data_IF_754810362501
#
_entry.id   IF_754810362501
#
_cell.length_a   1.000
_cell.length_b   1.000
_cell.length_c   1.000
_cell.angle_alpha   90.00
_cell.angle_beta   90.00
_cell.angle_gamma   90.00
#
_symmetry.space_group_name_H-M   'P 1'
#
loop_
_entity.id
_entity.type
_entity.pdbx_description
1 polymer ?
#
# COMPACT_ATOMS: atom_id res chain seq x y z
N UNK A 1 9.75 24.53 -16.54
CA UNK A 1 10.81 24.17 -15.91
C UNK A 1 10.84 23.15 -16.93
N UNK A 2 11.25 23.36 -18.27
CA UNK A 2 11.82 22.34 -19.65
C UNK A 2 12.80 21.92 -19.24
N UNK A 3 14.03 20.77 -19.15
CA UNK A 3 15.05 19.97 -19.88
C UNK A 3 14.80 18.96 -19.12
N UNK A 4 15.09 18.21 -20.20
CA UNK A 4 15.37 16.52 -20.56
C UNK A 4 15.78 16.07 -22.13
N UNK A 5 15.60 16.89 -22.66
CA UNK A 5 16.09 16.14 -24.14
C UNK A 5 16.90 15.15 -24.59
N UNK A 6 16.97 13.87 -25.23
CA UNK A 6 17.71 13.23 -26.27
C UNK A 6 18.29 12.06 -25.31
N UNK A 7 17.91 11.34 -25.72
CA UNK A 7 18.72 9.85 -25.77
C UNK A 7 18.54 9.28 -27.13
N UNK A 8 19.48 8.62 -27.69
CA UNK A 8 19.45 7.85 -28.94
C UNK A 8 19.91 6.29 -28.91
N UNK A 9 18.72 6.01 -29.88
CA UNK A 9 18.70 4.51 -29.69
C UNK A 9 19.52 3.86 -30.04
N UNK A 10 20.35 2.87 -29.46
CA UNK A 10 21.27 2.06 -29.87
C UNK A 10 20.50 0.71 -29.77
N UNK A 11 20.23 -0.27 -30.40
CA UNK A 11 19.12 -1.15 -30.41
C UNK A 11 19.96 -2.74 -30.46
N UNK A 12 19.26 -3.23 -29.31
CA UNK A 12 19.50 -4.72 -29.68
C UNK A 12 17.99 -5.40 -29.32
N UNK A 13 17.44 -6.07 -30.42
CA UNK A 13 16.27 -6.80 -29.87
C UNK A 13 16.09 -7.48 -29.48
N UNK A 14 15.48 -7.75 -28.21
CA UNK A 14 14.85 -9.04 -27.28
C UNK A 14 13.74 -9.49 -27.75
N UNK A 15 13.49 -10.60 -28.13
CA UNK A 15 11.56 -11.24 -28.56
C UNK A 15 11.28 -11.49 -27.60
N UNK A 16 10.10 -10.89 -27.58
CA UNK A 16 9.28 -10.91 -26.44
C UNK A 16 7.91 -12.05 -27.12
N UNK A 17 8.18 -13.50 -27.15
CA UNK A 17 6.89 -14.27 -27.67
C UNK A 17 6.44 -14.80 -26.93
N UNK A 18 6.05 -14.08 -25.54
CA UNK A 18 4.36 -13.97 -24.81
C UNK A 18 3.41 -13.33 -24.47
N UNK A 19 3.11 -12.33 -25.37
CA UNK A 19 1.80 -10.98 -24.75
C UNK A 19 1.02 -11.51 -25.95
N UNK A 20 1.38 -12.08 -27.29
CA UNK A 20 0.29 -12.05 -28.24
C UNK A 20 -0.78 -12.70 -28.14
N UNK A 21 -1.40 -13.45 -27.01
CA UNK A 21 -2.61 -14.44 -27.43
C UNK A 21 -3.72 -14.06 -25.82
N UNK A 22 -3.62 -12.71 -26.03
CA UNK A 22 -4.61 -11.91 -24.99
C UNK A 22 -5.19 -10.67 -25.15
N UNK A 23 -6.22 -10.64 -26.53
CA UNK A 23 -7.06 -9.67 -27.10
C UNK A 23 -7.54 -9.53 -28.42
N UNK A 24 -8.87 -10.31 -28.81
CA UNK A 24 -9.48 -9.85 -29.71
C UNK A 24 -10.70 -10.62 -29.53
N UNK A 25 -11.90 -10.13 -28.64
CA UNK A 25 -13.49 -10.18 -29.12
C UNK A 25 -14.03 -8.94 -27.92
N UNK A 26 -15.14 -8.67 -28.42
CA UNK A 26 -16.21 -8.11 -27.78
C UNK A 26 -16.50 -6.91 -27.33
N UNK A 27 -15.86 -6.07 -27.73
CA UNK A 27 -16.71 -4.37 -27.44
C UNK A 27 -17.05 -3.54 -28.68
N UNK A 28 -17.82 -4.22 -29.31
CA UNK A 28 -18.99 -3.68 -30.83
C UNK A 28 -20.72 -4.26 -30.65
N UNK A 29 -21.52 -3.62 -29.99
CA UNK A 29 -22.56 -3.98 -30.35
C UNK A 29 -23.98 -3.33 -29.43
N UNK A 30 -24.17 -2.21 -29.52
CA UNK A 30 -25.57 -1.50 -28.41
C UNK A 30 -25.39 -0.34 -28.81
N UNK A 31 -26.35 0.04 -29.87
CA UNK A 31 -27.45 0.90 -30.06
C UNK A 31 -28.24 0.49 -31.10
N UNK A 32 -29.15 1.17 -31.10
CA UNK A 32 -30.76 0.93 -31.90
C UNK A 32 -31.31 -0.60 -31.87
N UNK A 33 -32.83 -0.35 -31.81
CA UNK A 33 -33.57 -0.56 -32.38
C UNK A 33 -34.70 -0.55 -31.24
N UNK A 34 -36.00 0.15 -31.97
CA UNK A 34 -37.19 0.61 -30.70
C UNK A 34 -38.54 -0.87 -31.17
N UNK A 35 -38.69 -1.30 -30.21
CA UNK A 35 -40.57 -1.30 -29.48
C UNK A 35 -41.32 -3.03 -30.63
N UNK A 36 -42.24 -3.25 -29.75
CA UNK A 36 -43.30 -2.85 -29.08
C UNK A 36 -43.34 -4.14 -28.19
N UNK A 37 -43.86 -4.07 -26.88
CA UNK A 37 -45.10 -4.29 -25.74
C UNK A 37 -45.18 -6.09 -25.88
N UNK A 38 -45.14 -7.04 -24.76
CA UNK A 38 -46.11 -7.26 -24.56
C UNK A 38 -46.39 -7.85 -23.11
N UNK A 39 -46.95 -7.81 -22.38
CA UNK A 39 -47.70 -7.47 -21.00
C UNK A 39 -47.59 -9.07 -20.43
N UNK A 40 -47.05 -9.19 -19.57
CA UNK A 40 -47.36 -10.66 -18.80
C UNK A 40 -46.61 -10.38 -17.29
N UNK A 41 -47.91 -9.90 -16.24
CA UNK A 41 -47.73 -9.89 -14.78
C UNK A 41 -46.90 -10.89 -14.09
N UNK A 42 -47.42 -10.51 -12.81
CA UNK A 42 -46.95 -11.68 -11.58
C UNK A 42 -45.73 -11.93 -10.92
N UNK A 43 -45.13 -10.94 -9.59
CA UNK A 43 -45.93 -11.18 -8.73
C UNK A 43 -45.40 -10.17 -7.56
N UNK A 44 -45.89 -9.31 -7.20
CA UNK A 44 -45.87 -8.04 -6.37
C UNK A 44 -46.28 -8.55 -4.65
N UNK A 45 -46.13 -9.36 -3.71
CA UNK A 45 -46.82 -9.67 -2.34
C UNK A 45 -47.11 -8.36 -1.62
N UNK A 46 -47.72 -7.95 -1.68
CA UNK A 46 -48.66 -6.70 -0.91
C UNK A 46 -49.22 -7.71 0.59
N UNK A 47 -48.72 -7.46 2.01
CA UNK A 47 -48.89 -8.14 2.78
C UNK A 47 -49.90 -7.11 3.68
N UNK A 48 -51.36 -7.65 3.70
CA UNK A 48 -52.26 -6.98 4.15
C UNK A 48 -52.02 -6.89 5.84
N UNK A 49 -51.93 -5.64 6.08
CA UNK A 49 -51.96 -5.38 7.62
C UNK A 49 -53.56 -4.99 8.54
N UNK A 50 -54.37 -6.66 8.86
CA UNK A 50 -55.11 -6.87 9.75
C UNK A 50 -54.26 -6.69 11.45
N UNK A 51 -55.20 -5.97 11.78
CA UNK A 51 -54.47 -5.22 13.72
C UNK A 51 -55.50 -6.40 14.09
N UNK A 52 -55.25 -7.85 14.96
CA UNK A 52 -55.68 -7.96 16.08
C UNK A 52 -54.68 -8.43 17.13
N UNK A 53 -54.29 -7.90 18.28
CA UNK A 53 -53.90 -8.28 19.58
C UNK A 53 -53.73 -9.18 20.07
N UNK A 54 -52.66 -10.08 19.82
CA UNK A 54 -52.65 -10.92 21.20
C UNK A 54 -50.87 -11.25 21.18
N UNK A 55 -50.58 -10.87 22.38
CA UNK A 55 -48.50 -10.71 23.08
C UNK A 55 -48.70 -12.39 23.25
N UNK A 56 -48.02 -13.06 22.08
CA UNK A 56 -47.26 -14.05 22.38
C UNK A 56 -45.59 -14.15 22.35
N UNK A 57 -45.03 -14.26 23.56
CA UNK A 57 -43.51 -14.32 23.04
C UNK A 57 -43.18 -15.62 22.29
N UNK A 58 -43.04 -15.43 20.62
CA UNK A 58 -42.54 -16.40 20.06
C UNK A 58 -40.98 -16.10 20.08
N UNK A 59 -40.19 -17.31 21.28
CA UNK A 59 -38.46 -17.65 21.12
C UNK A 59 -38.71 -17.46 19.85
N UNK A 60 -37.72 -16.76 19.36
CA UNK A 60 -36.50 -16.99 17.93
C UNK A 60 -35.54 -17.36 18.55
N UNK A 61 -35.47 -18.79 18.58
CA UNK A 61 -34.23 -19.57 18.80
C UNK A 61 -33.19 -18.83 17.70
N UNK A 62 -32.08 -18.13 18.60
CA UNK A 62 -30.75 -17.87 18.34
C UNK A 62 -30.08 -19.02 17.52
N UNK A 63 -30.24 -19.47 16.67
CA UNK A 63 -29.44 -20.07 15.95
C UNK A 63 -28.71 -19.47 14.64
N UNK A 64 -27.63 -18.77 15.43
CA UNK A 64 -26.73 -18.02 14.59
C UNK A 64 -25.51 -18.74 14.21
N UNK A 65 -26.08 -19.47 13.83
CA UNK A 65 -24.40 -20.28 12.64
C UNK A 65 -23.81 -19.38 12.69
N UNK A 66 -22.48 -19.31 13.60
CA UNK A 66 -21.48 -18.76 13.31
C UNK A 66 -20.77 -19.57 11.96
N UNK A 67 -20.97 -19.31 10.27
CA UNK A 67 -20.26 -20.19 9.86
C UNK A 67 -19.25 -18.75 9.49
N UNK A 68 -17.68 -19.67 10.09
CA UNK A 68 -16.26 -18.90 9.90
C UNK A 68 -16.21 -18.53 8.76
N UNK A 69 -16.42 -16.70 8.48
CA UNK A 69 -16.22 -16.27 7.20
C UNK A 69 -14.50 -16.48 6.37
N UNK A 70 -14.39 -16.70 5.53
CA UNK A 70 -13.21 -17.28 4.66
C UNK A 70 -12.65 -15.56 4.32
N UNK A 71 -11.45 -15.67 4.49
CA UNK A 71 -10.53 -14.37 4.27
C UNK A 71 -9.71 -14.19 3.20
N UNK A 72 -9.67 -13.55 2.16
CA UNK A 72 -8.43 -13.21 1.43
C UNK A 72 -8.34 -12.19 1.12
N UNK A 73 -7.13 -11.78 1.04
CA UNK A 73 -6.03 -10.80 1.01
C UNK A 73 -5.15 -10.42 -0.37
N UNK A 74 -5.56 -9.17 -1.38
CA UNK A 74 -4.74 -8.51 -1.94
C UNK A 74 -4.07 -7.49 -1.23
N UNK A 75 -2.62 -7.27 -1.51
CA UNK A 75 -1.70 -6.69 -0.81
C UNK A 75 -1.03 -5.92 -1.98
N UNK A 76 -1.10 -4.49 -2.57
CA UNK A 76 -0.28 -3.83 -3.78
C UNK A 76 0.37 -2.79 -2.89
N UNK A 77 2.09 -2.99 -3.18
CA UNK A 77 2.73 -2.53 -2.98
C UNK A 77 3.27 -1.65 -3.84
N UNK A 78 3.79 0.00 -3.76
CA UNK A 78 4.65 0.52 -4.98
C UNK A 78 5.99 0.05 -4.94
N UNK A 79 6.58 0.57 -5.38
CA UNK A 79 7.95 0.57 -5.81
C UNK A 79 8.90 1.59 -5.13
N UNK A 80 8.73 2.82 -6.21
CA UNK A 80 9.44 3.93 -6.07
C UNK A 80 9.39 4.71 -4.50
N UNK A 81 10.14 4.86 -3.97
CA UNK A 81 10.28 5.39 -2.38
C UNK A 81 9.29 4.44 -1.35
N UNK A 82 9.26 3.75 -1.77
CA UNK A 82 8.62 2.41 -1.11
C UNK A 82 9.32 1.12 -0.75
N UNK A 83 10.11 0.29 -2.09
CA UNK A 83 10.61 -0.52 -1.73
C UNK A 83 11.97 0.14 -1.92
N UNK A 84 13.01 1.37 -3.26
CA UNK A 84 13.80 1.32 -3.35
C UNK A 84 13.79 3.18 -2.86
N UNK A 85 14.51 3.30 -2.11
CA UNK A 85 14.25 4.69 -2.00
C UNK A 85 15.03 5.89 -3.24
N UNK A 86 14.28 5.66 -4.10
CA UNK A 86 15.05 6.21 -5.14
C UNK A 86 15.30 7.65 -5.80
N UNK A 87 14.28 8.57 -4.54
CA UNK A 87 14.43 10.10 -4.59
C UNK A 87 15.60 10.46 -4.04
N UNK A 88 16.19 9.61 -2.41
CA UNK A 88 17.17 9.27 -2.09
C UNK A 88 18.44 9.09 -2.62
N UNK A 89 18.11 8.40 -3.26
CA UNK A 89 19.48 7.41 -4.29
C UNK A 89 19.33 9.05 -5.00
N UNK A 90 18.80 9.52 -5.89
CA UNK A 90 19.39 10.82 -7.16
C UNK A 90 19.37 11.59 -7.01
N UNK A 91 18.11 12.28 -5.92
CA UNK A 91 18.48 13.80 -5.40
C UNK A 91 19.52 13.76 -4.43
N UNK A 92 19.51 13.17 -3.21
CA UNK A 92 20.43 13.69 -2.56
C UNK A 92 21.71 12.67 -2.69
N UNK A 93 21.94 11.51 -3.46
CA UNK A 93 23.03 11.06 -3.46
C UNK A 93 23.93 11.18 -4.75
N UNK A 94 23.11 12.14 -5.72
CA UNK A 94 23.16 12.21 -7.01
C UNK A 94 23.81 10.70 -8.22
N UNK A 95 23.32 9.68 -7.60
CA UNK A 95 23.65 8.27 -8.23
C UNK A 95 22.72 7.96 -8.95
N UNK A 96 22.93 7.80 -10.59
CA UNK A 96 22.41 7.08 -11.73
C UNK A 96 22.81 6.07 -11.69
N UNK A 97 22.46 5.09 -12.96
CA UNK A 97 21.95 3.90 -13.18
C UNK A 97 23.68 2.94 -13.39
N UNK A 98 24.53 4.14 -13.93
CA UNK A 98 25.98 4.05 -14.61
C UNK A 98 27.10 4.28 -13.68
N UNK A 99 26.78 5.19 -12.55
CA UNK A 99 27.78 4.99 -10.98
C UNK A 99 27.91 4.18 -10.88
N UNK A 100 29.32 4.12 -9.78
CA UNK A 100 29.90 3.23 -8.83
C UNK A 100 29.07 4.01 -7.55
N UNK A 101 28.33 2.54 -7.13
CA UNK A 101 27.51 3.04 -5.59
C UNK A 101 29.02 2.73 -4.88
N UNK A 102 29.50 4.35 -3.39
CA UNK A 102 30.09 4.46 -2.94
C UNK A 102 30.34 3.17 -1.78
N UNK A 103 31.39 2.71 -1.22
CA UNK A 103 31.05 1.42 -0.22
C UNK A 103 30.57 1.68 0.72
N UNK A 104 30.60 3.22 1.61
CA UNK A 104 29.67 3.08 2.32
C UNK A 104 28.57 3.59 2.52
N UNK A 105 27.54 3.31 1.30
CA UNK A 105 26.47 3.47 1.00
C UNK A 105 25.90 1.84 0.85
N UNK A 106 27.00 0.76 0.30
CA UNK A 106 26.87 -0.20 0.16
C UNK A 106 26.01 -1.40 1.13
N UNK A 107 26.37 -1.05 2.67
CA UNK A 107 25.93 -1.57 3.71
C UNK A 107 23.98 -1.18 4.23
N UNK A 108 24.03 -0.10 3.85
CA UNK A 108 22.82 0.56 3.97
C UNK A 108 21.66 -0.31 2.50
N UNK A 109 22.20 -0.74 1.29
CA UNK A 109 21.33 -1.00 0.70
C UNK A 109 20.86 -2.82 0.94
N UNK A 110 22.30 -3.23 1.41
CA UNK A 110 22.56 -4.60 2.49
C UNK A 110 21.25 -4.60 2.92
N UNK A 111 21.58 -3.62 3.76
CA UNK A 111 20.35 -4.40 5.29
C UNK A 111 18.97 -3.54 4.61
N UNK A 112 18.86 -2.96 3.51
CA UNK A 112 17.41 -2.18 3.25
C UNK A 112 16.82 -3.62 2.42
N UNK A 113 17.82 -4.22 1.49
CA UNK A 113 17.49 -5.69 1.15
C UNK A 113 16.86 -7.07 2.13
N UNK A 114 17.56 -7.00 2.95
CA UNK A 114 17.24 -8.09 4.15
C UNK A 114 15.77 -7.55 4.61
N UNK A 115 16.05 -6.58 5.01
CA UNK A 115 14.16 -5.68 5.74
C UNK A 115 12.95 -5.83 4.69
N UNK A 116 13.59 -5.72 3.04
CA UNK A 116 12.52 -5.54 2.38
C UNK A 116 11.88 -6.96 2.35
N UNK A 117 13.31 -7.92 1.76
CA UNK A 117 13.10 -9.62 1.47
C UNK A 117 11.67 -9.79 2.19
N UNK A 118 12.25 -9.44 4.31
CA UNK A 118 11.39 -9.82 4.95
C UNK A 118 9.77 -9.44 4.69
N UNK A 119 10.03 -8.08 4.43
CA UNK A 119 8.30 -7.70 4.50
C UNK A 119 7.62 -8.31 3.02
N UNK A 120 8.21 -8.49 1.71
CA UNK A 120 7.51 -9.06 0.96
C UNK A 120 6.86 -10.59 1.13
N UNK A 121 8.40 -11.45 1.76
CA UNK A 121 7.68 -12.47 2.24
C UNK A 121 6.82 -12.84 3.09
N UNK A 122 6.36 -11.77 3.91
CA UNK A 122 5.13 -11.84 4.99
C UNK A 122 4.10 -11.90 4.66
N UNK A 123 4.22 -10.65 3.43
CA UNK A 123 3.19 -10.68 2.36
C UNK A 123 2.99 -11.58 1.52
N UNK A 124 3.39 -12.62 1.38
CA UNK A 124 2.86 -13.41 0.13
C UNK A 124 2.51 -14.43 1.11
N UNK A 125 3.33 -14.76 2.71
CA UNK A 125 2.05 -16.12 3.08
C UNK A 125 1.10 -15.63 4.24
N UNK A 126 0.97 -14.50 3.75
CA UNK A 126 -0.38 -13.55 4.14
C UNK A 126 -1.75 -13.59 3.13
N UNK A 127 -1.13 -13.41 1.73
CA UNK A 127 -2.23 -12.82 0.72
C UNK A 127 -1.35 -13.12 -0.29
N UNK A 128 -2.09 -12.38 -1.24
CA UNK A 128 -2.01 -11.85 -2.53
C UNK A 128 -1.03 -10.55 -3.16
N UNK A 129 0.53 -10.52 -3.59
CA UNK A 129 1.00 -9.57 -3.53
C UNK A 129 0.98 -9.04 -4.78
N UNK A 130 0.96 -7.79 -5.40
CA UNK A 130 1.22 -7.23 -6.46
C UNK A 130 1.88 -6.44 -6.40
N UNK A 131 3.04 -5.58 -6.94
CA UNK A 131 3.85 -4.45 -7.25
C UNK A 131 3.57 -3.21 -8.27
N UNK A 132 2.79 -2.51 -7.72
CA UNK A 132 2.28 -1.61 -9.15
C UNK A 132 3.08 0.00 -8.64
N UNK A 133 3.68 0.22 -9.76
CA UNK A 133 4.44 1.23 -10.02
C UNK A 133 3.82 2.55 -11.10
N UNK A 134 3.87 4.25 -10.99
CA UNK A 134 3.95 4.49 -11.92
C UNK A 134 5.19 5.16 -12.58
N UNK A 135 6.58 4.26 -12.10
CA UNK A 135 7.26 4.37 -13.08
C UNK A 135 6.99 3.23 -14.27
N UNK A 136 8.08 3.36 -15.32
CA UNK A 136 8.33 2.62 -16.37
C UNK A 136 8.98 1.24 -15.86
N UNK A 137 8.36 0.17 -16.27
CA UNK A 137 9.38 -1.52 -16.33
C UNK A 137 10.77 -1.51 -16.36
N UNK A 138 11.16 -0.51 -17.41
CA UNK A 138 12.49 -0.66 -17.85
C UNK A 138 13.53 -0.05 -16.10
N UNK A 139 12.73 1.12 -15.64
CA UNK A 139 13.35 1.72 -15.13
C UNK A 139 13.50 1.29 -14.08
N UNK A 140 12.31 0.03 -13.06
CA UNK A 140 12.34 -0.16 -12.06
C UNK A 140 13.50 -1.68 -12.15
N UNK A 141 13.30 -2.29 -13.28
CA UNK A 141 14.35 -3.45 -13.62
C UNK A 141 15.82 -2.64 -13.34
N UNK A 142 16.09 -2.00 -13.86
CA UNK A 142 17.61 -1.74 -14.04
C UNK A 142 17.66 -1.18 -12.56
N UNK A 143 17.12 -0.43 -11.75
CA UNK A 143 17.82 0.39 -10.89
C UNK A 143 17.11 -0.79 -9.80
N UNK A 144 16.58 -1.72 -9.62
CA UNK A 144 16.51 -2.62 -8.91
C UNK A 144 18.01 -3.37 -9.08
N UNK A 145 18.82 -3.82 -9.78
CA UNK A 145 19.72 -5.11 -10.42
C UNK A 145 20.47 -4.04 -9.76
N UNK A 146 20.66 -2.82 -9.81
CA UNK A 146 21.34 -2.17 -9.39
C UNK A 146 21.81 -1.63 -7.87
N UNK A 147 20.93 -1.26 -7.49
CA UNK A 147 20.50 -1.01 -6.30
C UNK A 147 20.33 -1.98 -5.18
N UNK A 148 20.05 -2.73 -5.47
CA UNK A 148 19.19 -3.78 -4.40
C UNK A 148 18.61 -5.24 -5.06
N UNK A 149 20.07 -6.03 -5.62
CA UNK A 149 19.55 -7.13 -6.64
C UNK A 149 19.50 -8.30 -5.93
N UNK A 150 19.42 -8.57 -4.79
CA UNK A 150 19.19 -9.45 -3.72
C UNK A 150 17.43 -9.43 -3.65
N UNK A 151 16.68 -8.27 -3.44
CA UNK A 151 15.39 -7.94 -3.82
C UNK A 151 15.09 -8.49 -4.79
N UNK A 152 15.45 -8.35 -6.23
CA UNK A 152 15.25 -8.25 -7.49
C UNK A 152 15.03 -9.76 -7.79
N UNK A 153 16.47 -10.36 -7.19
CA UNK A 153 16.27 -11.96 -7.21
C UNK A 153 15.21 -12.34 -6.73
N UNK A 154 15.05 -12.23 -5.23
CA UNK A 154 13.49 -12.47 -4.31
C UNK A 154 12.31 -12.35 -5.29
N UNK A 155 11.81 -11.28 -6.09
CA UNK A 155 10.53 -10.97 -6.51
C UNK A 155 10.41 -11.93 -7.58
N UNK A 156 11.76 -12.39 -8.67
CA UNK A 156 11.70 -12.92 -9.85
C UNK A 156 11.58 -14.11 -9.27
N UNK A 157 12.46 -15.11 -8.13
CA UNK A 157 12.00 -16.52 -7.98
C UNK A 157 10.79 -16.54 -7.07
N UNK A 158 10.14 -15.65 -6.46
CA UNK A 158 8.50 -16.19 -5.64
C UNK A 158 7.49 -15.78 -7.05
N UNK A 159 8.28 -15.30 -7.87
CA UNK A 159 6.95 -14.72 -9.47
C UNK A 159 5.85 -13.43 -8.79
N UNK A 160 6.71 -12.56 -8.15
CA UNK A 160 5.51 -11.57 -7.43
C UNK A 160 5.60 -10.60 -8.98
N UNK A 161 4.26 -10.42 -9.13
CA UNK A 161 4.09 -9.77 -10.18
C UNK A 161 4.00 -8.18 -10.00
N UNK A 162 4.55 -7.64 -11.49
CA UNK A 162 4.98 -6.54 -11.28
C UNK A 162 4.02 -5.93 -12.46
N UNK A 163 3.02 -4.62 -11.98
CA UNK A 163 2.74 -3.88 -13.35
C UNK A 163 3.14 -2.63 -13.11
N UNK A 164 4.08 -1.91 -14.12
CA UNK A 164 3.91 -0.05 -14.78
C UNK A 164 2.63 0.38 -15.32
N UNK A 165 1.96 0.98 -14.36
CA UNK A 165 0.77 1.39 -14.70
C UNK A 165 1.09 2.21 -15.59
N UNK A 166 2.32 3.06 -16.10
CA UNK A 166 3.00 4.23 -17.19
C UNK A 166 3.12 3.18 -18.02
N UNK A 167 3.71 2.30 -18.01
CA UNK A 167 3.78 1.24 -19.56
C UNK A 167 2.36 0.67 -20.06
N UNK A 168 1.39 0.72 -19.34
CA UNK A 168 0.26 0.32 -19.50
C UNK A 168 -0.60 1.28 -19.91
N UNK A 169 -0.54 2.32 -19.73
CA UNK A 169 -1.73 3.76 -19.53
C UNK A 169 -1.12 5.00 -20.21
N UNK A 170 0.71 5.11 -20.73
CA UNK A 170 0.46 6.25 -21.33
C UNK A 170 0.42 6.56 -22.17
N UNK A 171 -0.35 5.64 -23.44
CA UNK A 171 -0.75 6.29 -24.68
C UNK A 171 -2.26 5.89 -24.67
N UNK A 172 -3.07 6.57 -23.02
CA UNK A 172 -4.16 6.81 -22.82
C UNK A 172 -4.63 7.80 -22.33
N UNK A 173 -5.82 8.44 -22.58
CA UNK A 173 -6.52 9.45 -22.44
C UNK A 173 -6.28 9.66 -20.75
N UNK A 174 -5.85 8.62 -20.14
CA UNK A 174 -5.91 9.03 -18.20
C UNK A 174 -4.83 9.71 -17.58
N UNK A 175 -5.03 10.35 -17.08
CA UNK A 175 -4.30 11.48 -16.25
C UNK A 175 -3.25 10.30 -15.62
N UNK A 176 -1.86 10.77 -15.48
CA UNK A 176 -1.02 10.05 -14.98
C UNK A 176 -1.39 9.86 -12.95
N UNK A 177 -2.22 10.62 -12.68
CA UNK A 177 -2.46 10.52 -10.90
C UNK A 177 -3.66 9.80 -11.02
N UNK A 178 -4.14 9.24 -12.46
CA UNK A 178 -5.06 8.16 -11.87
C UNK A 178 -4.62 7.19 -12.73
N UNK A 179 -3.50 6.62 -13.44
CA UNK A 179 -3.09 5.12 -13.31
C UNK A 179 -3.44 3.87 -12.69
N UNK A 180 -3.20 4.44 -11.40
CA UNK A 180 -3.25 3.35 -10.18
C UNK A 180 -4.50 2.97 -10.15
N UNK A 181 -5.68 4.11 -10.28
CA UNK A 181 -7.05 3.71 -9.72
C UNK A 181 -7.08 2.45 -10.82
N UNK A 182 -7.11 2.81 -12.13
CA UNK A 182 -7.01 2.41 -13.04
C UNK A 182 -6.72 0.78 -12.99
N UNK A 183 -5.47 0.91 -12.73
CA UNK A 183 -4.89 -0.98 -12.41
C UNK A 183 -5.28 -1.29 -11.18
N UNK A 184 -5.80 -0.75 -10.38
CA UNK A 184 -6.05 -1.72 -8.88
C UNK A 184 -7.30 -1.94 -9.14
N UNK A 185 -8.49 -1.30 -9.76
CA UNK A 185 -9.93 -1.90 -10.57
C UNK A 185 -9.76 -3.63 -11.26
N UNK A 186 -8.44 -3.45 -12.03
CA UNK A 186 -8.28 -4.23 -12.85
C UNK A 186 -7.82 -5.78 -12.09
N UNK A 187 -6.94 -5.35 -11.45
CA UNK A 187 -6.06 -6.39 -10.38
C UNK A 187 -7.01 -7.00 -9.46
N UNK A 188 -8.04 -6.08 -8.46
CA UNK A 188 -9.24 -6.54 -7.86
C UNK A 188 -10.50 -7.15 -8.91
N UNK A 189 -10.47 -6.84 -9.72
CA UNK A 189 -11.67 -7.77 -10.80
C UNK A 189 -10.71 -8.81 -11.19
N UNK A 190 -9.39 -9.32 -11.89
CA UNK A 190 -8.77 -10.28 -12.26
C UNK A 190 -8.68 -11.14 -10.70
N UNK A 191 -8.35 -10.68 -9.63
CA UNK A 191 -7.88 -11.57 -8.57
C UNK A 191 -9.09 -12.56 -7.83
N UNK A 192 -9.62 -11.19 -7.33
CA UNK A 192 -10.98 -11.34 -6.29
C UNK A 192 -12.28 -11.46 -7.58
N UNK A 193 -12.73 -11.32 -8.25
CA UNK A 193 -13.85 -11.47 -9.20
C UNK A 193 -14.77 -12.22 -8.38
N UNK A 194 -14.18 -14.12 -7.73
CA UNK A 194 -14.93 -15.42 -7.81
C UNK A 194 -15.50 -15.02 -6.57
N UNK A 195 -15.05 -14.03 -5.74
CA UNK A 195 -14.97 -13.74 -3.97
C UNK A 195 -16.28 -12.79 -3.94
N UNK A 196 -16.35 -11.58 -4.43
CA UNK A 196 -16.70 -10.31 -4.34
C UNK A 196 -18.02 -10.22 -4.42
N UNK A 197 -18.84 -11.44 -5.11
CA UNK A 197 -20.17 -11.74 -4.50
C UNK A 197 -20.70 -12.86 -3.33
N UNK A 198 -19.77 -13.20 -2.84
CA UNK A 198 -19.86 -14.10 -2.17
C UNK A 198 -19.73 -13.60 -0.44
N UNK A 199 -21.09 -13.42 -0.16
CA UNK A 199 -21.46 -13.18 1.52
C UNK A 199 -20.38 -13.83 2.27
N UNK A 200 -19.93 -15.02 2.21
CA UNK A 200 -19.69 -16.07 3.42
C UNK A 200 -17.66 -15.22 3.21
N UNK A 201 -17.63 -14.63 2.24
CA UNK A 201 -15.50 -14.37 1.98
C UNK A 201 -15.74 -13.11 2.24
N UNK A 202 -14.97 -12.36 2.57
CA UNK A 202 -14.03 -11.10 3.16
C UNK A 202 -12.89 -10.96 2.46
N UNK A 203 -12.93 -9.92 1.67
CA UNK A 203 -11.72 -9.87 1.02
C UNK A 203 -11.13 -8.31 1.59
N UNK A 204 -9.66 -8.57 1.96
CA UNK A 204 -8.85 -7.14 2.07
C UNK A 204 -7.97 -6.97 1.27
N UNK A 205 -8.27 -5.45 0.99
CA UNK A 205 -7.22 -5.11 -0.05
C UNK A 205 -6.60 -3.94 1.30
N UNK A 206 -4.81 -4.66 0.94
CA UNK A 206 -3.73 -3.38 1.35
C UNK A 206 -3.31 -2.65 0.50
N UNK A 207 -2.92 -1.59 0.31
CA UNK A 207 -2.30 -0.58 -0.35
C UNK A 207 -1.30 0.33 0.45
N UNK A 208 -0.16 -0.33 -0.09
CA UNK A 208 1.23 0.10 0.89
C UNK A 208 2.32 1.37 -0.29
N UNK A 209 2.49 2.56 0.12
CA UNK A 209 3.16 2.98 -0.73
C UNK A 209 3.59 4.96 -0.03
N UNK A 210 4.36 5.24 -0.56
CA UNK A 210 4.97 6.90 -0.09
C UNK A 210 4.05 7.85 -0.34
N UNK A 211 3.59 7.71 -1.66
CA UNK A 211 2.85 8.75 -2.44
C UNK A 211 1.31 9.12 -2.14
N UNK A 212 0.75 9.80 -2.95
CA UNK A 212 -1.15 9.72 -2.78
C UNK A 212 -1.67 9.10 -3.72
N UNK A 213 -0.99 8.54 -4.83
CA UNK A 213 -1.75 8.02 -6.03
C UNK A 213 -2.00 6.49 -5.65
N UNK A 214 -1.45 5.96 -4.81
CA UNK A 214 -1.54 4.63 -4.81
C UNK A 214 -2.68 4.52 -3.46
N UNK A 215 -3.05 5.52 -2.21
CA UNK A 215 -3.84 6.03 -1.51
C UNK A 215 -4.89 6.45 -1.65
N UNK A 216 -5.09 7.35 -3.28
CA UNK A 216 -6.16 7.90 -3.92
C UNK A 216 -6.55 6.98 -4.37
N UNK A 217 -5.73 5.88 -4.89
CA UNK A 217 -6.58 4.80 -6.01
C UNK A 217 -6.95 3.79 -4.58
N UNK A 218 -6.50 3.54 -3.81
CA UNK A 218 -7.20 2.22 -2.73
C UNK A 218 -8.51 3.25 -2.17
N UNK A 219 -8.76 4.51 -1.67
CA UNK A 219 -9.56 4.76 -1.60
C UNK A 219 -10.99 5.65 -2.21
N UNK A 220 -10.12 5.91 -3.83
CA UNK A 220 -11.40 5.67 -4.81
C UNK A 220 -12.01 4.43 -4.93
N UNK A 221 -11.50 3.67 -4.95
CA UNK A 221 -11.96 2.04 -5.10
C UNK A 221 -12.80 1.52 -4.18
N UNK A 222 -12.77 1.93 -2.94
CA UNK A 222 -13.46 1.90 -1.87
C UNK A 222 -14.58 2.28 -1.53
N UNK A 223 -15.41 3.12 -2.18
CA UNK A 223 -16.19 3.99 -2.79
C UNK A 223 -17.24 2.95 -3.58
N UNK A 224 -16.62 2.38 -4.54
CA UNK A 224 -17.26 1.71 -5.48
C UNK A 224 -18.12 0.70 -5.08
N UNK A 225 -19.77 0.64 -5.40
CA UNK A 225 -20.57 -0.07 -4.96
C UNK A 225 -20.41 -2.02 -5.02
N UNK A 226 -19.74 -1.93 -5.87
CA UNK A 226 -19.07 -3.60 -6.30
C UNK A 226 -18.31 -4.19 -5.52
N UNK A 227 -18.01 -3.35 -4.70
CA UNK A 227 -16.17 -3.25 -3.42
C UNK A 227 -17.08 -3.42 -2.10
N UNK A 228 -18.67 -2.95 -1.75
CA UNK A 228 -19.02 -3.12 -0.74
C UNK A 228 -18.72 -3.85 0.46
N UNK A 229 -18.12 -5.20 -0.34
CA UNK A 229 -18.18 -6.61 1.12
C UNK A 229 -16.64 -6.23 1.30
N UNK A 230 -15.37 -5.83 0.86
CA UNK A 230 -14.18 -5.46 0.70
C UNK A 230 -14.14 -4.52 1.85
N UNK A 231 -12.79 -4.68 2.14
CA UNK A 231 -12.24 -4.10 3.57
C UNK A 231 -10.89 -3.34 3.04
N UNK A 232 -11.02 -2.49 2.90
CA UNK A 232 -9.65 -1.52 2.15
C UNK A 232 -9.00 -0.90 3.51
N UNK A 233 -7.86 -0.68 3.54
CA UNK A 233 -6.79 -0.32 4.16
C UNK A 233 -5.43 0.47 3.23
N UNK A 234 -5.27 1.23 3.91
CA UNK A 234 -3.75 2.28 2.98
C UNK A 234 -3.18 2.41 4.56
N UNK A 235 -1.79 1.76 3.89
CA UNK A 235 -0.87 2.46 4.56
C UNK A 235 0.48 3.23 3.71
N UNK A 236 0.37 4.38 4.18
CA UNK A 236 1.42 5.72 3.94
C UNK A 236 3.03 5.45 4.67
N UNK A 237 3.85 5.26 3.77
CA UNK A 237 4.88 5.81 4.26
C UNK A 237 5.98 7.04 4.08
N UNK A 238 6.62 6.96 4.58
CA UNK A 238 7.35 8.58 4.54
C UNK A 238 8.02 8.92 2.92
N UNK A 239 7.30 10.10 2.43
CA UNK A 239 7.88 10.63 1.37
C UNK A 239 9.11 10.38 1.30
N UNK A 240 9.62 10.40 0.07
CA UNK A 240 11.01 10.95 0.00
C UNK A 240 12.48 10.29 1.11
N UNK A 241 11.94 8.83 1.41
CA UNK A 241 12.65 8.28 2.61
C UNK A 241 14.18 8.16 2.24
N UNK A 242 15.01 8.67 3.62
CA UNK A 242 16.50 8.38 3.35
C UNK A 242 16.29 6.56 3.13
N UNK A 243 17.13 5.92 2.70
CA UNK A 243 17.67 4.29 3.09
C UNK A 243 17.11 3.96 4.65
N UNK A 244 17.89 4.71 5.36
CA UNK A 244 18.00 4.55 6.58
C UNK A 244 16.43 4.04 7.31
N UNK A 245 15.52 5.68 7.00
CA UNK A 245 14.11 5.85 7.29
C UNK A 245 13.11 4.68 6.40
N UNK A 246 13.36 4.30 5.20
CA UNK A 246 12.99 3.34 4.68
C UNK A 246 12.97 1.73 5.48
N UNK A 247 14.35 1.27 5.97
CA UNK A 247 14.90 0.43 6.77
C UNK A 247 14.23 0.27 7.72
N UNK A 248 13.57 1.50 8.34
CA UNK A 248 12.64 1.52 9.61
C UNK A 248 11.02 1.40 9.19
N UNK A 249 10.70 2.23 8.55
CA UNK A 249 9.51 2.04 7.80
C UNK A 249 9.33 0.45 7.40
N UNK A 250 10.07 -0.19 7.13
CA UNK A 250 10.04 -1.77 6.76
C UNK A 250 10.04 -2.83 7.79
N UNK A 251 10.73 -2.38 8.88
CA UNK A 251 10.93 -3.06 10.11
C UNK A 251 9.66 -2.82 10.92
N UNK A 252 8.92 -1.58 10.91
CA UNK A 252 7.39 -1.25 11.44
C UNK A 252 6.56 -1.81 11.39
N UNK A 253 6.58 -1.85 9.34
CA UNK A 253 5.37 -2.52 8.65
C UNK A 253 5.73 -3.91 8.98
N UNK A 254 6.93 -5.31 9.24
CA UNK A 254 6.85 -6.55 9.78
C UNK A 254 6.27 -6.64 10.88
N UNK A 255 6.43 -5.65 11.77
CA UNK A 255 5.92 -6.06 13.11
C UNK A 255 4.36 -5.88 13.32
N UNK A 256 3.72 -4.99 12.72
CA UNK A 256 2.49 -5.04 12.92
C UNK A 256 1.76 -5.48 11.99
N UNK A 257 2.27 -5.89 10.87
CA UNK A 257 1.34 -6.94 10.44
C UNK A 257 1.70 -8.15 10.11
N UNK A 258 2.54 -8.97 11.15
CA UNK A 258 2.82 -9.89 11.48
C UNK A 258 2.26 -10.05 12.57
N UNK A 259 1.75 -9.27 13.62
CA UNK A 259 1.05 -8.99 14.67
C UNK A 259 -0.26 -8.97 14.66
N UNK A 260 -1.09 -8.94 13.06
CA UNK A 260 -2.36 -8.44 13.49
C UNK A 260 -3.02 -10.33 12.79
N UNK A 261 -2.09 -11.08 12.60
CA UNK A 261 -2.21 -12.83 12.75
C UNK A 261 -2.71 -13.61 13.46
N UNK A 262 -1.79 -13.44 14.31
CA UNK A 262 -1.91 -13.84 16.06
C UNK A 262 -2.76 -13.37 16.55
N UNK A 263 -4.42 -13.49 16.68
CA UNK A 263 -5.44 -12.74 18.08
C UNK A 263 -5.34 -13.06 18.98
N UNK A 264 -4.29 -14.32 18.92
CA UNK A 264 -4.50 -15.19 21.07
C UNK A 264 -2.73 -14.46 21.35
N UNK A 265 -1.72 -13.20 20.85
CA UNK A 265 -0.95 -12.80 21.02
C UNK A 265 -0.62 -11.48 21.37
N UNK A 266 -1.62 -10.74 21.01
CA UNK A 266 -2.21 -8.83 21.18
C UNK A 266 -2.60 -8.77 22.59
N UNK A 267 -1.68 -8.71 23.63
CA UNK A 267 -1.79 -8.79 24.76
C UNK A 267 -1.99 -6.69 24.83
N UNK A 268 -2.32 -6.19 24.76
CA UNK A 268 -3.07 -4.69 24.72
C UNK A 268 -1.52 -4.81 26.03
N UNK A 269 -0.42 -4.59 25.88
CA UNK A 269 0.85 -3.91 26.57
C UNK A 269 0.48 -2.21 26.93
N UNK A 270 -0.02 -1.73 27.62
CA UNK A 270 -0.34 -0.28 28.00
C UNK A 270 1.16 -0.12 28.27
N UNK A 271 1.35 0.90 27.94
CA UNK A 271 2.70 1.53 27.74
C UNK A 271 2.17 2.30 28.91
N UNK A 272 2.82 1.94 30.15
CA UNK A 272 2.43 2.73 31.84
C UNK A 272 2.75 3.99 31.41
N UNK A 273 2.20 5.06 31.25
CA UNK A 273 2.69 6.52 31.98
C UNK A 273 4.13 6.28 32.02
N UNK A 274 5.38 7.06 31.97
CA UNK A 274 6.11 7.75 32.85
C UNK A 274 5.80 8.03 34.06
N UNK A 275 6.33 7.63 35.62
CA UNK A 275 6.06 7.90 36.48
C UNK A 275 6.70 9.73 36.48
N UNK A 276 5.60 10.63 37.24
CA UNK A 276 6.25 12.19 36.89
C UNK A 276 7.22 12.20 38.31
N UNK A 277 8.23 13.02 38.04
CA UNK A 277 9.43 12.90 38.82
C UNK A 277 8.38 13.80 40.51
N UNK A 278 9.48 13.37 41.10
CA UNK A 278 9.54 14.06 42.80
C UNK A 278 9.04 15.16 43.06
N UNK A 279 8.51 15.97 43.71
CA UNK A 279 8.20 17.14 43.81
C UNK A 279 9.41 17.58 44.77
N UNK A 280 9.93 19.12 44.20
CA UNK A 280 10.78 20.01 44.67
C UNK A 280 10.09 20.43 46.04
N UNK A 281 11.10 19.99 47.01
CA UNK A 281 10.71 20.69 48.07
C UNK A 281 10.94 22.13 48.49
N UNK A 282 10.41 23.40 48.22
CA UNK A 282 10.51 24.61 48.36
C UNK A 282 10.91 24.82 49.93
N UNK A 283 11.68 26.16 49.88
CA UNK A 283 11.66 26.78 51.18
C UNK A 283 13.26 26.19 52.40
N UNK A 284 13.74 27.14 52.71
CA UNK A 284 14.05 28.63 53.05
C UNK A 284 15.74 28.91 53.62
N UNK A 285 16.20 30.11 52.85
CA UNK A 285 16.50 31.10 53.62
C UNK A 285 17.59 32.12 52.68
N UNK A 286 17.20 33.45 52.53
CA UNK A 286 17.78 34.40 51.90
C UNK A 286 18.79 34.85 52.91
N UNK A 287 20.14 34.84 53.06
CA UNK A 287 21.13 35.67 53.87
C UNK A 287 21.82 36.73 52.92
N UNK A 288 21.59 37.79 52.55
CA UNK A 288 22.66 39.13 51.63
C UNK A 288 23.74 39.52 52.59
N UNK A 289 24.73 39.80 51.88
CA UNK A 289 25.96 40.58 51.80
C UNK A 289 26.78 40.66 50.60
N UNK A 290 26.49 42.09 50.23
CA UNK A 290 27.53 42.54 49.17
C UNK A 290 28.56 43.08 50.33
N UNK A 291 30.14 43.13 50.22
CA UNK A 291 30.28 44.16 49.30
C UNK A 291 31.78 44.06 48.34
N UNK A 292 31.59 45.06 47.40
CA UNK A 292 32.25 45.63 46.79
C UNK A 292 33.49 45.92 46.13
N UNK A 293 33.97 45.73 44.63
CA UNK A 293 35.68 46.52 44.22
C UNK A 293 36.50 45.50 44.32
N UNK A 294 37.36 45.49 43.18
CA UNK A 294 38.47 46.43 42.63
C UNK A 294 39.49 45.29 41.50
N UNK A 295 39.77 46.08 40.44
CA UNK A 295 41.16 46.12 39.85
C UNK A 295 41.53 44.85 39.17
N UNK A 296 41.60 44.80 37.60
CA UNK A 296 42.12 45.17 37.17
C UNK A 296 43.53 44.11 36.45
N UNK A 297 43.78 43.82 35.11
CA UNK A 297 45.14 43.40 34.67
C UNK A 297 45.34 42.21 34.05
N UNK A 298 45.22 42.15 33.07
CA UNK A 298 46.27 41.82 32.49
C UNK A 298 47.37 40.45 32.26
N UNK A 299 47.66 39.83 31.28
CA UNK A 299 49.12 38.53 30.81
C UNK A 299 49.08 37.36 31.65
N UNK A 300 49.33 35.92 31.34
CA UNK A 300 49.94 35.94 30.26
C UNK A 300 49.14 34.83 28.98
#
# INVERSE_FOLDING_TARGET
>A
MENMRNFQRGGDQISYNYLDNLQINEMRNAQNENSPVHTADVNFCKEHITRSSNTQMVRVENRGHNKPYIYKKLIVFDYDDTILPTSWITAKMKLGLNDNIPASVRQFFFKLSEVVIKTLSLCLTQGKLVIVTNASLEWLINSARKFIPLVWSYIILNNIRIISARDRLINSLIDPKDWKKVIFHQIINEILAPYLCNKSVICFIYSVGDGNDERNACFFISQLNQYSSCIFKSLKFLSEPSCQKLIAEHELFYYFFNSTCNPSEARCTSIKPLASPPPESSGVVLSTSVPKSCKSLQNV
#
